data_IF_450160341557
#
_entry.id   IF_450160341557
#
_cell.length_a   1.000
_cell.length_b   1.000
_cell.length_c   1.000
_cell.angle_alpha   90.00
_cell.angle_beta   90.00
_cell.angle_gamma   90.00
#
_symmetry.space_group_name_H-M   'P 1'
#
loop_
_entity.id
_entity.type
_entity.pdbx_description
1 polymer ?
#
# COMPACT_ATOMS: atom_id res chain seq x y z
N UNK A 1 -12.26 -4.88 -12.24
CA UNK A 1 -11.15 -4.76 -11.42
C UNK A 1 -10.20 -6.12 -12.19
N UNK A 2 -8.92 -5.23 -11.33
CA UNK A 2 -7.49 -6.28 -11.95
C UNK A 2 -7.23 -6.95 -10.75
N UNK A 3 -6.87 -8.54 -11.28
CA UNK A 3 -7.24 -9.88 -10.47
C UNK A 3 -6.46 -10.06 -9.26
N UNK A 4 -5.05 -8.77 -9.67
CA UNK A 4 -4.28 -8.13 -8.09
C UNK A 4 -4.56 -8.03 -6.92
N UNK A 5 -5.91 -6.99 -7.18
CA UNK A 5 -6.39 -6.49 -6.28
C UNK A 5 -7.60 -7.44 -5.43
N UNK A 6 -7.68 -8.47 -5.83
CA UNK A 6 -8.35 -9.38 -5.49
C UNK A 6 -8.05 -10.10 -4.30
N UNK A 7 -6.64 -10.50 -4.65
CA UNK A 7 -5.68 -11.31 -3.85
C UNK A 7 -5.23 -10.58 -2.69
N UNK A 8 -4.97 -9.01 -2.79
CA UNK A 8 -4.26 -7.89 -2.04
C UNK A 8 -6.03 -8.05 -0.74
N UNK A 9 -6.56 -7.75 -1.34
CA UNK A 9 -7.92 -7.26 -0.38
C UNK A 9 -8.32 -8.42 0.57
N UNK A 10 -7.92 -10.07 -0.15
CA UNK A 10 -7.85 -11.33 1.01
C UNK A 10 -6.66 -10.74 2.08
N UNK A 11 -6.20 -10.28 2.18
CA UNK A 11 -5.10 -9.94 2.97
C UNK A 11 -4.91 -8.91 3.98
N UNK A 12 -6.52 -8.19 3.75
CA UNK A 12 -6.78 -6.63 4.88
C UNK A 12 -8.06 -7.22 5.14
N UNK A 13 -7.79 -6.98 6.51
CA UNK A 13 -8.75 -7.20 7.46
C UNK A 13 -10.04 -6.12 7.53
N UNK A 14 -11.01 -6.42 7.52
CA UNK A 14 -11.96 -5.51 7.55
C UNK A 14 -12.22 -4.45 8.75
N UNK A 15 -12.41 -3.20 8.58
CA UNK A 15 -12.55 -2.31 9.65
C UNK A 15 -11.00 -1.57 10.13
N UNK A 16 -10.06 -2.34 9.69
CA UNK A 16 -8.51 -2.39 10.05
C UNK A 16 -7.81 -0.29 9.48
N UNK A 17 -7.17 -0.40 9.66
CA UNK A 17 -6.44 1.14 8.83
C UNK A 17 -5.31 0.68 7.98
N UNK A 18 -5.66 1.57 6.97
CA UNK A 18 -4.58 1.19 5.58
C UNK A 18 -4.01 2.61 5.66
N UNK A 19 -2.59 2.53 4.99
CA UNK A 19 -1.58 3.56 4.69
C UNK A 19 -1.74 2.81 2.88
N UNK A 20 -1.65 3.48 2.10
CA UNK A 20 -1.43 3.04 0.19
C UNK A 20 -0.54 4.54 0.05
N UNK A 21 1.10 3.62 -0.06
CA UNK A 21 2.18 4.16 -0.62
C UNK A 21 1.79 3.91 -2.25
N UNK A 22 1.74 5.70 -2.51
CA UNK A 22 1.48 5.22 -4.20
C UNK A 22 0.00 5.35 -4.94
N UNK A 23 -0.90 6.05 -4.38
CA UNK A 23 -2.33 5.00 -4.12
C UNK A 23 -3.22 5.67 -5.61
N UNK A 24 -2.28 6.36 -6.50
CA UNK A 24 -3.00 6.93 -7.67
C UNK A 24 -3.91 6.97 -7.86
N UNK A 25 -5.10 7.11 -8.48
CA UNK A 25 -6.29 7.48 -8.19
C UNK A 25 -7.28 7.49 -7.75
N UNK A 26 -6.31 6.46 -6.70
CA UNK A 26 -7.13 6.34 -5.03
C UNK A 26 -8.86 4.80 -5.51
N UNK A 27 -8.42 4.39 -6.55
CA UNK A 27 -9.62 3.23 -6.89
C UNK A 27 -9.24 2.08 -6.02
N UNK A 28 -8.25 1.99 -5.40
CA UNK A 28 -7.78 0.45 -4.58
C UNK A 28 -8.23 0.73 -3.17
N UNK A 29 -8.11 2.02 -2.49
CA UNK A 29 -7.92 2.07 -1.38
C UNK A 29 -10.05 2.71 -1.12
N UNK A 30 -10.64 3.13 -2.75
CA UNK A 30 -12.19 3.22 -2.61
C UNK A 30 -12.97 2.06 -2.32
N UNK A 31 -12.58 1.07 -3.14
CA UNK A 31 -12.49 -0.31 -3.44
C UNK A 31 -12.73 -0.75 -1.74
N UNK A 32 -11.62 -0.81 -1.18
CA UNK A 32 -11.36 -1.18 0.18
C UNK A 32 -12.53 -0.69 1.51
N UNK A 33 -12.41 0.28 0.89
CA UNK A 33 -13.45 1.28 2.35
C UNK A 33 -14.71 1.29 1.67
N UNK A 34 -15.53 0.73 0.52
CA UNK A 34 -16.54 0.31 0.66
C UNK A 34 -16.63 -1.33 0.87
N UNK A 35 -16.12 -1.70 0.32
CA UNK A 35 -16.03 -3.92 0.86
C UNK A 35 -15.68 -4.20 2.12
N UNK A 36 -14.80 -3.21 2.75
CA UNK A 36 -13.85 -3.68 3.76
C UNK A 36 -14.35 -2.84 4.92
N UNK A 37 -14.69 -1.50 4.53
CA UNK A 37 -15.06 -0.64 5.40
C UNK A 37 -13.68 -0.03 6.24
N UNK A 38 -12.69 -0.09 5.18
CA UNK A 38 -11.43 0.06 5.63
C UNK A 38 -11.13 1.82 6.06
N UNK A 39 -10.47 2.12 7.12
CA UNK A 39 -10.04 3.17 7.36
C UNK A 39 -8.60 3.74 6.65
N UNK A 40 -8.72 4.38 5.22
CA UNK A 40 -7.52 4.48 4.05
C UNK A 40 -6.98 5.53 4.05
N UNK A 41 -5.64 5.78 3.93
CA UNK A 41 -5.05 6.94 3.78
C UNK A 41 -3.97 7.04 2.77
N UNK A 42 -4.25 7.85 1.25
CA UNK A 42 -2.88 7.05 0.48
C UNK A 42 -2.15 8.77 0.29
N UNK A 43 -1.12 8.38 -0.30
CA UNK A 43 0.17 9.29 -0.57
C UNK A 43 0.19 9.27 -2.07
N UNK A 44 0.72 10.49 -2.58
CA UNK A 44 0.92 10.95 -3.84
C UNK A 44 1.16 11.92 -4.53
N UNK A 45 1.43 11.78 -5.31
CA UNK A 45 2.66 13.43 -5.67
C UNK A 45 2.30 13.82 -7.15
N UNK A 46 1.12 12.94 -8.03
CA UNK A 46 0.81 13.38 -9.49
C UNK A 46 -0.64 14.14 -8.60
N UNK A 47 -0.57 15.81 -9.66
CA UNK A 47 -1.91 16.18 -8.65
C UNK A 47 -3.05 15.71 -9.51
N UNK A 48 -2.98 15.18 -10.79
CA UNK A 48 -4.35 14.78 -11.61
C UNK A 48 -4.52 13.16 -10.50
N UNK A 49 -4.04 12.30 -10.27
CA UNK A 49 -4.35 11.67 -8.68
C UNK A 49 -5.03 11.75 -8.12
N UNK A 50 -4.42 13.14 -7.37
CA UNK A 50 -4.57 13.56 -6.30
C UNK A 50 -6.33 14.26 -6.01
N UNK A 51 -6.39 14.35 -7.24
CA UNK A 51 -7.54 15.52 -7.64
C UNK A 51 -8.67 14.03 -7.64
N UNK A 52 -8.38 13.16 -8.53
CA UNK A 52 -9.40 11.63 -8.32
C UNK A 52 -9.56 10.80 -7.26
N UNK A 53 -8.56 11.14 -6.22
CA UNK A 53 -9.06 10.73 -4.71
C UNK A 53 -9.80 11.19 -4.21
N UNK A 54 -9.65 12.64 -4.08
CA UNK A 54 -10.64 13.53 -3.92
C UNK A 54 -12.09 13.40 -4.26
N UNK A 55 -12.09 13.70 -5.51
CA UNK A 55 -13.33 13.13 -6.15
C UNK A 55 -14.14 12.09 -5.58
N UNK A 56 -13.22 11.05 -5.54
CA UNK A 56 -13.72 9.61 -4.93
C UNK A 56 -14.23 9.80 -3.40
N UNK A 57 -13.69 10.89 -2.65
CA UNK A 57 -14.00 10.67 -1.05
C UNK A 57 -13.29 10.26 -0.52
N UNK A 58 -11.77 9.75 -0.84
CA UNK A 58 -10.57 9.12 -0.23
C UNK A 58 -9.63 9.79 0.41
N UNK A 59 -9.02 10.01 1.55
CA UNK A 59 -8.29 10.44 1.95
C UNK A 59 -6.96 10.60 1.24
N UNK A 60 -6.34 11.53 0.91
CA UNK A 60 -4.86 11.42 0.22
C UNK A 60 -3.93 12.45 0.92
N UNK A 61 -2.79 12.77 1.08
CA UNK A 61 -1.86 13.35 1.53
C UNK A 61 -0.91 13.47 0.05
N UNK A 62 -0.56 14.57 -0.24
CA UNK A 62 0.46 14.64 -1.33
C UNK A 62 2.07 14.59 -0.18
N UNK A 63 2.39 13.57 -0.68
CA UNK A 63 4.17 13.02 -0.50
C UNK A 63 4.92 12.38 -1.20
N UNK A 64 5.70 12.87 -1.57
CA UNK A 64 7.11 12.16 -2.09
C UNK A 64 7.76 11.08 -1.42
N UNK A 65 7.68 9.70 -1.95
CA UNK A 65 7.66 8.45 -0.96
C UNK A 65 9.70 8.73 -0.43
N UNK A 66 10.22 9.28 -1.75
CA UNK A 66 11.76 9.62 -1.27
C UNK A 66 12.49 10.65 0.06
N UNK A 67 11.83 11.12 0.36
CA UNK A 67 11.20 12.10 1.37
C UNK A 67 11.23 11.22 2.28
N UNK A 68 10.54 9.94 2.46
CA UNK A 68 10.64 9.09 3.56
C UNK A 68 9.37 8.92 4.74
N UNK A 69 9.07 8.79 5.48
CA UNK A 69 7.95 8.35 5.99
C UNK A 69 8.05 9.06 7.60
N UNK A 70 9.03 10.04 8.01
CA UNK A 70 9.38 9.83 9.27
C UNK A 70 7.86 11.05 10.35
N UNK A 71 6.84 11.10 9.47
CA UNK A 71 5.83 11.49 9.50
C UNK A 71 4.86 11.22 10.30
N UNK A 72 4.87 9.46 10.05
CA UNK A 72 3.66 8.54 10.56
C UNK A 72 4.85 7.88 11.63
N UNK A 73 3.94 7.79 12.98
CA UNK A 73 4.39 7.12 13.99
C UNK A 73 4.45 5.77 13.62
N UNK A 74 5.39 4.20 14.47
CA UNK A 74 5.18 3.23 14.37
C UNK A 74 4.24 2.57 14.60
N UNK A 75 4.02 1.19 14.26
CA UNK A 75 2.37 0.80 14.54
C UNK A 75 1.09 1.62 14.25
N UNK A 76 0.97 2.96 13.18
CA UNK A 76 -0.18 3.45 13.31
C UNK A 76 -1.26 3.12 12.42
N UNK A 77 -0.57 2.04 11.47
CA UNK A 77 -1.50 1.41 10.77
C UNK A 77 -1.69 -0.33 11.14
N UNK A 78 -2.68 -0.40 10.18
CA UNK A 78 -2.92 -2.10 10.51
C UNK A 78 -2.08 -3.12 9.13
N UNK A 79 -1.94 -2.07 8.12
CA UNK A 79 -1.50 -2.76 6.47
C UNK A 79 -0.83 -1.15 6.11
N UNK A 80 0.14 -1.68 5.54
CA UNK A 80 0.95 -0.43 4.74
C UNK A 80 0.95 -0.98 3.01
N UNK A 81 0.74 -0.56 2.18
CA UNK A 81 0.61 -1.24 1.01
C UNK A 81 1.60 -0.45 -0.19
N UNK A 82 1.92 -1.31 -0.91
CA UNK A 82 2.96 -0.33 -1.70
C UNK A 82 2.77 -1.13 -3.18
N UNK A 83 1.95 -0.77 -3.79
CA UNK A 83 1.24 -1.65 -5.17
C UNK A 83 2.11 -1.34 -6.29
N UNK A 84 2.78 -0.16 -6.82
CA UNK A 84 3.37 -0.20 -8.32
C UNK A 84 4.71 0.41 -7.85
N UNK A 85 5.41 1.04 -7.52
CA UNK A 85 6.44 1.72 -7.76
C UNK A 85 8.23 1.53 -6.80
N UNK A 86 7.75 0.05 -6.84
CA UNK A 86 8.99 0.19 -5.60
C UNK A 86 10.24 0.20 -6.85
N UNK A 87 10.13 -0.31 -7.74
CA UNK A 87 11.45 -0.13 -8.61
C UNK A 87 12.05 1.67 -9.42
N UNK A 88 10.93 2.17 -9.15
CA UNK A 88 11.18 4.06 -9.46
C UNK A 88 11.53 4.74 -8.01
N UNK A 89 11.77 3.75 -6.92
CA UNK A 89 12.33 4.29 -5.79
C UNK A 89 13.80 5.09 -5.61
N UNK A 90 14.37 5.76 -4.97
CA UNK A 90 15.81 5.63 -5.03
C UNK A 90 16.79 5.26 -3.98
N UNK A 91 15.25 4.34 -2.73
CA UNK A 91 15.65 3.64 -1.89
C UNK A 91 14.69 2.50 -0.95
N UNK A 92 14.64 1.96 -1.85
CA UNK A 92 13.76 0.71 -1.40
C UNK A 92 13.28 0.17 -0.25
N UNK A 93 15.13 -0.54 -0.22
CA UNK A 93 14.70 -0.81 1.16
C UNK A 93 14.59 -0.19 1.98
N UNK A 94 14.79 1.40 2.69
CA UNK A 94 14.26 1.90 3.20
C UNK A 94 12.95 2.13 3.24
N UNK A 95 12.89 2.52 2.35
CA UNK A 95 11.01 2.10 2.14
C UNK A 95 9.99 0.72 2.65
N UNK A 96 10.45 0.13 2.18
CA UNK A 96 10.22 -1.39 3.10
C UNK A 96 10.39 -1.78 4.11
N UNK A 97 11.73 -0.87 4.86
CA UNK A 97 11.72 -0.77 6.60
C UNK A 97 10.74 -0.31 6.89
N UNK A 98 10.44 1.46 7.07
CA UNK A 98 9.40 1.86 7.36
C UNK A 98 7.88 1.41 6.73
N UNK A 99 7.78 0.76 6.25
CA UNK A 99 6.47 0.16 5.76
C UNK A 99 5.94 -1.19 6.95
N UNK A 100 7.20 -1.56 7.45
CA UNK A 100 6.99 -2.29 8.72
C UNK A 100 7.27 -1.91 9.60
N UNK A 101 7.69 -0.51 9.87
CA UNK A 101 8.03 0.30 11.50
C UNK A 101 6.16 0.73 11.67
N UNK A 102 5.44 1.06 10.57
CA UNK A 102 4.29 1.88 10.34
C UNK A 102 3.15 1.03 10.78
N UNK A 103 3.43 0.07 9.75
CA UNK A 103 2.42 -1.08 10.11
C UNK A 103 2.52 -2.10 10.75
N UNK A 104 1.63 -3.10 10.93
CA UNK A 104 1.66 -4.43 11.70
C UNK A 104 2.22 -5.02 10.41
N UNK A 105 1.21 -4.83 8.74
CA UNK A 105 1.76 -5.90 7.99
C UNK A 105 2.09 -4.80 6.72
N UNK A 106 3.14 -5.39 5.85
CA UNK A 106 3.41 -4.73 4.36
C UNK A 106 3.07 -5.54 3.31
N UNK A 107 2.17 -5.03 2.50
CA UNK A 107 2.14 -5.73 1.08
C UNK A 107 3.03 -4.84 0.05
N UNK A 108 3.81 -5.72 -0.72
CA UNK A 108 4.33 -5.12 -1.85
C UNK A 108 4.06 -5.92 -3.17
N UNK A 109 3.42 -5.10 -4.00
CA UNK A 109 2.73 -6.31 -5.81
C UNK A 109 4.37 -5.35 -6.70
N UNK A 110 4.57 -6.49 -7.05
CA UNK A 110 5.39 -5.99 -8.62
C UNK A 110 4.79 -6.60 -9.62
N UNK A 111 5.15 -5.30 -10.84
CA UNK A 111 4.71 -5.52 -12.04
C UNK A 111 5.53 -6.46 -13.03
N UNK A 112 5.20 -7.12 -13.91
CA UNK A 112 5.90 -8.15 -14.18
C UNK A 112 5.35 -8.83 -15.60
N UNK A 113 6.18 -7.54 -17.31
CA UNK A 113 5.77 -7.97 -18.11
C UNK A 113 4.10 -7.65 -18.66
N UNK A 114 3.67 -6.77 -17.93
CA UNK A 114 2.63 -6.58 -18.40
C UNK A 114 1.55 -6.75 -17.62
N UNK A 115 2.14 -7.28 -16.09
CA UNK A 115 0.55 -8.02 -15.26
C UNK A 115 1.38 -8.17 -14.01
N UNK A 116 0.47 -8.12 -12.96
CA UNK A 116 0.95 -8.15 -11.72
C UNK A 116 1.07 -9.68 -11.23
N UNK A 117 2.34 -10.23 -11.79
CA UNK A 117 2.26 -11.64 -11.35
C UNK A 117 3.14 -12.66 -10.59
N UNK A 118 3.42 -11.53 -9.12
CA UNK A 118 4.23 -11.44 -7.99
C UNK A 118 3.78 -10.67 -6.66
N UNK A 119 3.88 -11.09 -5.59
CA UNK A 119 3.17 -10.53 -4.68
C UNK A 119 4.28 -10.78 -3.67
N UNK A 120 4.17 -9.79 -2.75
CA UNK A 120 4.88 -10.41 -1.61
C UNK A 120 4.37 -9.92 -0.30
N UNK A 121 4.17 -10.26 0.27
CA UNK A 121 3.40 -10.23 1.91
C UNK A 121 4.35 -9.98 2.91
N UNK A 122 4.54 -8.95 3.72
CA UNK A 122 5.53 -8.62 4.99
C UNK A 122 4.75 -9.02 5.90
N UNK A 123 4.87 -9.24 7.24
CA UNK A 123 4.55 -9.64 8.53
C UNK A 123 5.70 -8.91 9.49
N UNK A 124 5.38 -8.15 10.47
CA UNK A 124 6.17 -7.70 11.35
C UNK A 124 5.53 -7.55 12.90
N UNK A 125 5.93 -7.41 14.10
CA UNK A 125 5.26 -6.82 14.76
C UNK A 125 5.78 -7.83 16.35
N UNK A 126 7.35 -7.07 16.68
CA UNK A 126 7.90 -8.23 17.49
C UNK A 126 8.08 -9.11 17.10
N UNK A 127 8.37 -9.57 16.13
CA UNK A 127 8.52 -11.37 15.71
C UNK A 127 9.67 -11.46 14.55
N UNK A 128 10.19 -11.94 14.15
CA UNK A 128 11.14 -12.20 13.08
C UNK A 128 10.33 -12.01 11.77
N UNK A 129 10.31 -11.31 10.79
CA UNK A 129 9.78 -10.38 9.74
C UNK A 129 9.55 -11.91 9.17
N UNK A 130 8.00 -12.15 8.34
CA UNK A 130 7.69 -13.31 8.19
C UNK A 130 6.91 -12.73 5.92
N UNK A 131 8.02 -13.28 5.37
CA UNK A 131 7.32 -12.70 3.98
C UNK A 131 6.63 -13.83 3.47
N UNK A 132 5.69 -14.03 2.21
CA UNK A 132 5.25 -14.58 1.92
C UNK A 132 5.38 -14.34 0.58
N UNK A 133 5.90 -15.17 -0.39
CA UNK A 133 6.31 -14.88 -1.93
C UNK A 133 5.05 -15.55 -2.89
N UNK A 134 3.97 -14.93 -3.32
CA UNK A 134 3.35 -15.88 -4.13
C UNK A 134 3.33 -15.41 -5.44
N UNK A 135 3.88 -16.12 -6.37
CA UNK A 135 3.94 -16.22 -7.81
C UNK A 135 2.62 -16.16 -8.51
N UNK A 136 2.15 -15.58 -9.45
CA UNK A 136 0.87 -15.68 -9.65
C UNK A 136 0.91 -16.23 -11.24
N UNK A 137 0.70 -17.15 -11.64
CA UNK A 137 0.52 -18.24 -12.78
C UNK A 137 -0.55 -17.48 -13.82
#
# INVERSE_FOLDING_TARGET
MRPDLEIIQQWIAPNSKVLDLGCGDGSLLHYLQTTKNVYGIGLEIDESNIQHCLDRGTNVIEQNLDKGLSNFQSGSFDTVLLAQTLQALSKPDHLIDEMLRIGKNGIVTFPNFGNWKSRLYLASRGRMPVSKFIPHS
#
